data_IF_425007819139
#
_entry.id   IF_425007819139
#
_cell.length_a   1.000
_cell.length_b   1.000
_cell.length_c   1.000
_cell.angle_alpha   90.00
_cell.angle_beta   90.00
_cell.angle_gamma   90.00
#
_symmetry.space_group_name_H-M   'P 1'
#
loop_
_entity.id
_entity.type
_entity.pdbx_description
1 polymer ?
#
# COMPACT_ATOMS: atom_id res chain seq x y z
N UNK A 1 -0.32 -24.23 -2.34
CA UNK A 1 -0.94 -22.87 -2.10
C UNK A 1 -0.54 -22.02 -3.28
N UNK A 2 -1.93 -21.54 -3.84
CA UNK A 2 -2.29 -20.71 -5.30
C UNK A 2 -2.14 -19.47 -5.09
N UNK A 3 -0.79 -18.85 -5.73
CA UNK A 3 -0.48 -17.39 -5.69
C UNK A 3 -0.91 -17.08 -6.68
N UNK A 4 -2.03 -16.34 -6.85
CA UNK A 4 -2.32 -15.43 -8.49
C UNK A 4 -1.07 -14.45 -8.42
N UNK A 5 -0.06 -14.49 -8.99
CA UNK A 5 1.23 -13.85 -9.20
C UNK A 5 0.82 -12.41 -9.55
N UNK A 6 0.25 -12.42 -10.97
CA UNK A 6 -0.36 -11.10 -11.71
C UNK A 6 -1.44 -10.24 -10.48
N UNK A 7 -2.09 -10.78 -9.62
CA UNK A 7 -3.01 -9.81 -8.57
C UNK A 7 -2.11 -9.62 -7.32
N UNK A 8 -1.11 -10.19 -7.25
CA UNK A 8 0.36 -9.96 -6.40
C UNK A 8 1.19 -8.66 -6.62
N UNK A 9 1.90 -8.62 -7.95
CA UNK A 9 2.25 -7.73 -9.17
C UNK A 9 1.37 -6.53 -9.13
N UNK A 10 0.04 -6.61 -9.49
CA UNK A 10 -0.63 -5.45 -9.43
C UNK A 10 -0.77 -4.67 -8.16
N UNK A 11 -0.88 -5.47 -7.15
CA UNK A 11 -1.06 -4.92 -5.52
C UNK A 11 0.13 -3.96 -5.43
N UNK A 12 1.43 -4.52 -5.45
CA UNK A 12 3.01 -4.01 -6.04
C UNK A 12 2.97 -2.90 -6.79
N UNK A 13 2.11 -2.55 -7.92
CA UNK A 13 2.38 -1.26 -8.91
C UNK A 13 1.90 -0.54 -8.03
N UNK A 14 0.05 -0.67 -7.85
CA UNK A 14 -0.61 0.16 -6.67
C UNK A 14 0.60 0.89 -5.54
N UNK A 15 0.66 -0.03 -5.28
CA UNK A 15 1.92 0.37 -3.73
C UNK A 15 3.16 1.56 -4.06
N UNK A 16 3.82 0.82 -5.75
CA UNK A 16 5.01 1.62 -6.37
C UNK A 16 4.26 3.22 -6.59
N UNK A 17 3.37 2.95 -7.56
CA UNK A 17 2.10 4.38 -7.50
C UNK A 17 1.71 5.44 -6.73
N UNK A 18 1.32 4.68 -5.38
CA UNK A 18 1.19 5.60 -4.46
C UNK A 18 2.32 5.98 -3.59
N UNK A 19 3.81 5.74 -3.95
CA UNK A 19 4.83 6.22 -3.13
C UNK A 19 5.34 7.01 -4.16
N UNK A 20 5.43 6.89 -5.50
CA UNK A 20 5.70 8.10 -6.01
C UNK A 20 4.62 9.10 -6.18
N UNK A 21 3.69 8.85 -5.98
CA UNK A 21 2.42 9.79 -5.66
C UNK A 21 3.45 10.77 -4.11
N UNK A 22 3.44 10.53 -3.36
CA UNK A 22 3.78 11.03 -2.51
C UNK A 22 4.84 11.65 -2.73
N UNK A 23 6.14 10.78 -3.26
CA UNK A 23 7.04 12.29 -3.84
C UNK A 23 7.08 13.28 -4.37
N UNK A 24 6.29 12.78 -4.90
CA UNK A 24 5.86 13.81 -6.13
C UNK A 24 5.36 15.29 -5.28
N UNK A 25 4.43 14.84 -4.56
CA UNK A 25 3.48 15.91 -4.20
C UNK A 25 4.05 16.74 -3.46
N UNK A 26 6.03 16.97 -2.47
CA UNK A 26 6.54 17.83 -2.63
C UNK A 26 6.77 18.64 -2.96
N UNK A 27 6.86 19.10 -4.37
CA UNK A 27 6.44 19.45 -5.47
C UNK A 27 5.11 20.37 -5.62
N UNK A 28 5.04 21.56 -4.44
CA UNK A 28 4.00 22.61 -5.27
C UNK A 28 3.18 21.95 -6.68
N UNK A 29 3.56 22.26 -7.88
CA UNK A 29 2.68 21.91 -8.68
C UNK A 29 2.11 20.59 -9.06
N UNK A 30 3.37 19.82 -8.35
CA UNK A 30 2.53 17.97 -8.53
C UNK A 30 1.94 17.41 -7.35
N UNK A 31 1.88 18.20 -6.49
CA UNK A 31 1.07 18.24 -5.57
C UNK A 31 -0.95 18.38 -5.49
N UNK A 32 -1.30 18.62 -6.36
CA UNK A 32 -2.77 18.89 -6.87
C UNK A 32 -3.43 17.55 -6.65
N UNK A 33 -3.16 16.29 -7.41
CA UNK A 33 -3.87 14.75 -7.22
C UNK A 33 -3.48 14.47 -6.01
N UNK A 34 -2.33 14.36 -4.91
CA UNK A 34 -2.63 13.89 -3.69
C UNK A 34 -3.22 14.64 -2.78
N UNK A 35 -2.98 16.01 -3.09
CA UNK A 35 -4.05 17.40 -1.74
C UNK A 35 -5.05 16.79 -2.43
N UNK A 36 -5.87 16.36 -3.37
CA UNK A 36 -7.29 16.17 -3.73
C UNK A 36 -7.33 14.65 -2.72
N UNK A 37 -6.90 13.94 -2.97
CA UNK A 37 -7.12 12.64 -2.72
C UNK A 37 -7.13 12.44 -0.77
N UNK A 38 -6.17 13.55 0.15
CA UNK A 38 -6.04 13.60 1.23
C UNK A 38 -7.20 14.31 1.58
N UNK A 39 -7.98 15.53 0.43
CA UNK A 39 -9.23 16.08 1.07
C UNK A 39 -10.47 15.07 0.72
N UNK A 40 -10.54 14.19 -0.31
CA UNK A 40 -11.53 13.00 -0.31
C UNK A 40 -11.54 12.01 1.10
N UNK A 41 -10.32 11.62 1.63
CA UNK A 41 -10.17 10.94 2.89
C UNK A 41 -10.32 11.73 3.60
N UNK A 42 -10.21 13.42 4.23
CA UNK A 42 -11.00 13.51 5.11
C UNK A 42 -12.67 13.55 4.96
N UNK A 43 -12.71 13.78 3.99
CA UNK A 43 -14.23 13.93 3.75
C UNK A 43 -15.29 15.12 4.61
N UNK A 44 -15.73 16.35 4.23
CA UNK A 44 -16.04 16.72 2.09
C UNK A 44 -14.87 16.70 1.81
N UNK A 45 -15.39 16.46 0.55
CA UNK A 45 -14.15 17.46 -0.42
C UNK A 45 -14.45 18.87 -0.84
N UNK A 46 -13.77 19.73 0.11
CA UNK A 46 -14.09 20.62 0.35
C UNK A 46 -13.27 21.95 0.12
N UNK A 47 -11.63 21.21 -0.14
CA UNK A 47 -10.11 22.03 -0.40
C UNK A 47 -9.46 22.37 0.26
N UNK A 48 -10.44 21.82 1.66
CA UNK A 48 -9.64 22.35 2.96
C UNK A 48 -8.58 21.76 3.52
N UNK A 49 -8.18 20.64 2.83
CA UNK A 49 -6.81 20.04 3.10
C UNK A 49 -5.84 20.89 2.54
N UNK A 50 -4.31 20.59 2.78
CA UNK A 50 -3.00 21.38 2.42
C UNK A 50 -1.75 20.40 2.99
N UNK A 51 -1.30 20.99 2.17
CA UNK A 51 0.06 19.83 1.99
C UNK A 51 1.48 20.80 2.25
N UNK A 52 1.22 21.76 2.64
CA UNK A 52 2.04 23.13 2.34
C UNK A 52 3.29 22.96 3.77
N UNK A 53 3.08 22.53 4.76
CA UNK A 53 3.87 22.88 5.72
C UNK A 53 5.22 21.62 5.18
N UNK A 54 6.13 22.19 6.00
CA UNK A 54 7.35 21.41 5.76
C UNK A 54 7.20 19.97 6.40
N UNK A 55 7.36 19.71 7.62
CA UNK A 55 7.25 18.74 8.25
C UNK A 55 6.28 17.35 7.44
N UNK A 56 5.17 17.69 7.27
CA UNK A 56 3.95 17.39 6.22
C UNK A 56 4.83 16.96 4.62
N UNK A 57 5.56 17.31 3.79
CA UNK A 57 6.09 17.25 2.45
C UNK A 57 7.44 16.33 3.22
N UNK A 58 8.22 16.80 4.13
CA UNK A 58 9.34 15.68 4.70
C UNK A 58 8.49 14.24 4.82
N UNK A 59 7.41 14.04 5.74
CA UNK A 59 7.06 13.10 5.82
C UNK A 59 6.23 11.94 4.78
N UNK A 60 5.98 12.98 3.70
CA UNK A 60 5.24 12.47 2.44
C UNK A 60 6.77 11.73 1.47
N UNK A 61 7.78 12.39 1.60
CA UNK A 61 9.00 12.11 0.50
C UNK A 61 9.34 10.52 1.33
N UNK A 62 9.51 10.99 2.78
CA UNK A 62 10.34 9.43 3.33
C UNK A 62 9.12 8.31 3.32
N UNK A 63 7.64 8.44 3.61
CA UNK A 63 6.45 7.40 3.59
C UNK A 63 6.21 7.42 1.80
N UNK A 64 6.58 8.11 0.84
CA UNK A 64 6.59 7.58 -0.42
C UNK A 64 7.86 6.81 -0.82
N UNK A 65 8.86 7.27 -0.56
CA UNK A 65 10.03 6.17 -0.71
C UNK A 65 10.14 4.89 -0.32
N UNK A 66 9.74 4.66 1.21
CA UNK A 66 9.40 3.73 1.84
C UNK A 66 8.34 3.08 1.32
N UNK A 67 7.23 3.48 1.08
CA UNK A 67 6.46 2.84 0.10
C UNK A 67 6.26 2.10 -1.00
N UNK A 68 6.84 2.99 -2.22
CA UNK A 68 7.28 2.34 -3.24
C UNK A 68 8.32 1.67 -3.17
N UNK A 69 9.52 1.68 -2.39
CA UNK A 69 10.37 0.33 -1.82
C UNK A 69 9.95 -0.83 -1.58
N UNK A 70 8.77 -1.04 -0.80
CA UNK A 70 7.70 -2.28 0.02
C UNK A 70 7.30 -2.10 -1.30
N UNK A 71 6.45 -1.62 -2.22
CA UNK A 71 5.97 -1.97 -3.41
C UNK A 71 6.86 -3.03 -4.04
N UNK A 72 7.95 -2.09 -4.80
CA UNK A 72 9.38 -2.85 -5.58
C UNK A 72 9.69 -4.27 -4.65
N UNK A 73 9.57 -4.18 -3.74
CA UNK A 73 10.24 -5.87 -2.81
C UNK A 73 9.02 -6.38 -2.98
N UNK A 74 8.06 -6.12 -2.99
CA UNK A 74 6.78 -7.53 -3.58
C UNK A 74 6.59 -7.62 -4.71
N UNK A 75 7.07 -6.92 -5.76
CA UNK A 75 7.36 -7.08 -7.32
C UNK A 75 8.22 -8.05 -6.88
N UNK A 76 9.50 -7.86 -6.75
CA UNK A 76 10.22 -9.02 -6.89
C UNK A 76 10.21 -10.49 -5.87
N UNK A 77 9.52 -10.59 -4.51
CA UNK A 77 8.52 -11.50 -4.31
C UNK A 77 8.08 -12.23 -5.15
N UNK A 78 7.19 -11.50 -5.37
CA UNK A 78 5.70 -12.16 -6.93
C UNK A 78 6.60 -12.93 -7.91
N UNK A 79 7.74 -11.99 -8.48
CA UNK A 79 8.46 -12.91 -9.72
C UNK A 79 9.41 -13.29 -9.60
N UNK A 80 10.33 -13.51 -8.30
CA UNK A 80 11.07 -14.55 -8.05
C UNK A 80 10.57 -15.52 -6.90
N UNK A 81 9.65 -15.92 -6.29
CA UNK A 81 9.66 -16.51 -5.20
C UNK A 81 7.70 -17.35 -5.24
N UNK A 82 6.90 -16.25 -5.95
CA UNK A 82 5.38 -16.20 -6.08
C UNK A 82 5.07 -18.08 -6.53
N UNK A 83 6.01 -18.21 -7.50
CA UNK A 83 5.04 -19.71 -7.49
C UNK A 83 6.41 -21.12 -7.77
N UNK A 84 7.40 -20.30 -7.60
CA UNK A 84 8.35 -21.34 -6.69
C UNK A 84 8.53 -21.20 -4.86
N UNK A 85 7.96 -20.72 -4.51
CA UNK A 85 8.25 -21.26 -2.93
C UNK A 85 6.72 -19.90 -2.53
N UNK A 86 5.76 -20.69 -2.85
CA UNK A 86 4.38 -19.84 -2.85
C UNK A 86 4.04 -19.35 -0.99
N UNK A 87 4.38 -20.25 -0.29
CA UNK A 87 4.37 -20.26 0.98
C UNK A 87 5.46 -19.60 1.49
N UNK A 88 6.08 -19.17 1.35
CA UNK A 88 7.32 -18.36 1.94
C UNK A 88 7.05 -17.37 1.19
N UNK A 89 6.45 -16.92 0.14
CA UNK A 89 5.98 -15.75 -0.26
C UNK A 89 4.97 -15.06 0.02
N UNK A 90 3.79 -16.05 0.82
CA UNK A 90 2.86 -15.76 1.17
C UNK A 90 3.43 -15.11 2.75
N UNK A 91 4.38 -15.51 3.65
CA UNK A 91 4.69 -15.10 4.96
C UNK A 91 5.54 -13.64 4.64
N UNK A 92 6.28 -13.31 4.05
CA UNK A 92 6.55 -12.27 2.87
C UNK A 92 6.21 -11.16 2.81
N UNK A 93 5.36 -11.64 2.68
CA UNK A 93 3.87 -10.38 2.49
C UNK A 93 2.91 -10.09 3.29
N UNK A 94 2.22 -11.08 3.40
CA UNK A 94 1.03 -10.77 4.22
C UNK A 94 1.10 -10.65 5.87
N UNK A 95 2.25 -10.91 6.34
CA UNK A 95 2.64 -10.92 7.29
C UNK A 95 2.78 -9.38 7.65
N UNK A 96 3.92 -8.77 7.15
CA UNK A 96 4.31 -7.12 7.28
C UNK A 96 3.00 -6.59 6.19
N UNK A 97 2.08 -6.41 5.36
CA UNK A 97 1.00 -5.94 5.18
C UNK A 97 -0.33 -5.78 6.38
N UNK A 98 -0.27 -7.09 7.00
CA UNK A 98 -1.16 -7.13 8.29
C UNK A 98 -0.60 -5.25 9.10
N UNK A 99 0.60 -6.11 9.49
CA UNK A 99 1.40 -5.22 10.34
C UNK A 99 1.09 -3.43 9.94
N UNK A 100 1.34 -3.49 8.74
CA UNK A 100 0.91 -2.01 8.03
C UNK A 100 -0.21 -1.55 8.29
N UNK A 101 -1.40 -2.71 7.90
CA UNK A 101 -2.93 -2.40 7.95
C UNK A 101 -3.40 -2.04 9.27
N UNK A 102 -2.77 -2.41 10.34
CA UNK A 102 -3.04 -2.24 11.75
C UNK A 102 -2.67 -0.94 12.25
N UNK A 103 -1.34 -0.60 11.96
CA UNK A 103 -0.79 0.85 12.21
C UNK A 103 -1.14 2.14 11.75
N UNK A 104 -1.46 1.68 10.32
CA UNK A 104 -2.19 2.67 9.25
C UNK A 104 -3.30 3.39 9.77
N UNK A 105 -4.27 1.84 10.34
CA UNK A 105 -5.63 2.50 10.27
C UNK A 105 -5.85 3.02 11.82
N UNK A 106 -5.09 2.70 12.39
CA UNK A 106 -4.78 3.25 14.32
C UNK A 106 -4.15 4.39 13.92
N UNK A 107 -3.19 4.61 13.15
CA UNK A 107 -2.49 6.54 12.87
C UNK A 107 -3.96 7.04 12.46
N UNK A 108 -4.64 6.50 11.37
CA UNK A 108 -5.99 7.53 10.69
C UNK A 108 -6.88 8.09 11.54
N UNK A 109 -7.25 7.17 12.50
CA UNK A 109 -8.26 7.37 13.53
C UNK A 109 -7.84 8.27 14.54
N UNK A 110 -6.74 8.32 15.09
CA UNK A 110 -5.96 8.97 15.60
C UNK A 110 -5.81 10.47 14.83
N UNK A 111 -5.43 10.45 13.80
CA UNK A 111 -5.64 11.91 13.00
C UNK A 111 -7.04 12.30 12.31
N UNK A 112 -7.80 11.35 13.02
CA UNK A 112 -9.66 12.26 12.46
C UNK A 112 -9.27 11.79 11.45
N UNK A 113 -9.04 11.03 10.62
CA UNK A 113 -9.44 10.90 9.10
C UNK A 113 -9.79 9.17 8.67
N UNK A 114 -10.65 8.85 9.60
CA UNK A 114 -11.25 7.51 9.79
C UNK A 114 -11.86 6.44 8.40
N UNK A 115 -11.66 7.64 7.21
CA UNK A 115 -12.39 6.98 5.81
C UNK A 115 -11.25 6.41 5.01
N UNK A 116 -9.90 6.51 5.37
CA UNK A 116 -9.02 6.21 5.21
C UNK A 116 -8.78 4.43 5.10
N UNK A 117 -9.56 4.05 6.51
CA UNK A 117 -9.51 2.44 7.22
C UNK A 117 -10.00 1.38 5.96
N UNK A 118 -11.40 2.46 5.52
CA UNK A 118 -12.22 1.87 4.49
C UNK A 118 -11.59 1.18 2.91
N UNK A 119 -10.13 1.98 2.86
CA UNK A 119 -9.88 2.04 1.43
C UNK A 119 -8.76 0.63 2.01
N UNK A 120 -7.72 0.97 2.84
CA UNK A 120 -6.55 0.21 3.53
C UNK A 120 -7.56 -1.03 3.34
N UNK A 121 -8.88 -1.48 4.07
CA UNK A 121 -9.74 -2.83 3.78
C UNK A 121 -9.42 -3.38 2.67
N UNK A 122 -9.62 -2.29 1.62
CA UNK A 122 -9.30 -2.82 0.40
C UNK A 122 -8.30 -3.44 -0.10
N UNK A 123 -7.17 -2.32 0.43
CA UNK A 123 -5.41 -3.27 -0.13
C UNK A 123 -5.01 -4.60 0.78
N UNK A 124 -6.24 -4.78 1.45
CA UNK A 124 -6.00 -6.03 2.49
C UNK A 124 -6.59 -6.77 1.86
N UNK A 125 -7.84 -6.68 1.41
CA UNK A 125 -8.41 -7.90 0.99
C UNK A 125 -7.75 -8.06 -0.42
N UNK A 126 -7.13 -7.39 -1.48
CA UNK A 126 -6.55 -7.84 -2.63
C UNK A 126 -5.01 -8.07 -2.09
N UNK A 127 -4.56 -8.05 -0.68
CA UNK A 127 -3.46 -9.25 -0.84
C UNK A 127 -4.07 -10.47 -0.44
N UNK A 128 -5.05 -10.30 0.40
CA UNK A 128 -5.38 -12.24 0.61
C UNK A 128 -5.78 -12.60 -0.60
N UNK A 129 -6.55 -11.78 -1.37
CA UNK A 129 -6.85 -12.52 -2.48
C UNK A 129 -6.10 -13.09 -3.67
N UNK A 130 -4.35 -12.22 -3.59
CA UNK A 130 -3.60 -13.02 -4.45
C UNK A 130 -3.53 -14.22 -3.86
N UNK A 131 -3.49 -14.74 -2.48
CA UNK A 131 -2.73 -16.06 -1.71
C UNK A 131 -3.95 -16.85 -2.06
N UNK A 132 -5.12 -17.02 -2.46
CA UNK A 132 -6.27 -18.13 -2.72
C UNK A 132 -5.97 -19.06 -2.73
N UNK A 133 -5.76 -20.16 -2.40
CA UNK A 133 -5.98 -21.83 -3.29
C UNK A 133 -4.90 -22.52 -2.01
N UNK A 134 -5.52 -23.91 -1.91
CA UNK A 134 -5.16 -25.27 -1.12
C UNK A 134 -3.56 -25.44 -1.74
N UNK A 135 -2.83 -25.88 -0.43
CA UNK A 135 -1.51 -26.66 -0.86
C UNK A 135 -2.01 -27.81 -1.72
N UNK A 136 -1.25 -27.82 -2.84
CA UNK A 136 -0.79 -28.79 -3.60
C UNK A 136 -0.34 -29.92 -2.65
N UNK A 137 -0.48 -31.56 -2.60
CA UNK A 137 -0.11 -32.39 -1.60
C UNK A 137 1.22 -32.06 -1.74
N UNK A 138 2.33 -32.48 -1.27
CA UNK A 138 3.80 -32.09 -1.50
C UNK A 138 3.69 -33.71 -1.75
N UNK A 139 4.29 -34.17 -2.82
CA UNK A 139 4.68 -34.57 -3.54
C UNK A 139 6.36 -35.33 -3.26
N UNK A 140 5.73 -36.90 -1.77
CA UNK A 140 6.84 -37.41 -1.30
C UNK A 140 8.08 -38.18 -1.94
#
# INVERSE_FOLDING_TARGET
>A
MIVNVSLLKFGAVLLIGFGVLFVLSVWPPLAVPLTLLVDLFAWPLDGGQTLAAEATRLALAIGGGVLAGWGAMIWLIATHLGEREPELARSLVLGPVVVWFVLDCLGSVAAGVPLNVLLNIGFLALFFAAFRGAAKPRQA
#
